data_IF_127106239931
#
_entry.id   IF_127106239931
#
_cell.length_a   1.000
_cell.length_b   1.000
_cell.length_c   1.000
_cell.angle_alpha   90.00
_cell.angle_beta   90.00
_cell.angle_gamma   90.00
#
_symmetry.space_group_name_H-M   'P 1'
#
loop_
_entity.id
_entity.type
_entity.pdbx_description
1 polymer ?
#
# COMPACT_ATOMS: atom_id res chain seq x y z
N UNK A 1 2.18 0.36 20.03
CA UNK A 1 1.75 0.45 18.43
C UNK A 1 2.80 0.50 17.52
N UNK A 2 2.71 -0.12 16.62
CA UNK A 2 4.03 -0.01 14.90
C UNK A 2 3.41 1.25 14.68
N UNK A 3 4.37 2.04 14.19
CA UNK A 3 4.20 3.53 13.37
C UNK A 3 3.99 3.45 12.41
N UNK A 4 2.39 3.49 11.74
CA UNK A 4 2.43 3.21 10.14
C UNK A 4 1.97 4.69 9.48
N UNK A 5 2.23 4.77 8.39
CA UNK A 5 1.91 5.96 7.46
C UNK A 5 1.28 5.73 6.11
N UNK A 6 0.26 5.96 6.11
CA UNK A 6 -0.72 5.34 4.89
C UNK A 6 -0.28 6.97 3.90
N UNK A 7 0.20 6.57 2.93
CA UNK A 7 0.18 7.62 1.57
C UNK A 7 -0.78 7.40 0.41
N UNK A 8 -1.73 8.14 0.34
CA UNK A 8 -2.86 7.72 -0.65
C UNK A 8 -1.41 8.33 -2.08
N UNK A 9 -1.43 7.34 -2.74
CA UNK A 9 -0.54 7.80 -4.17
C UNK A 9 -1.81 8.45 -5.15
N UNK A 10 -1.84 8.89 -5.52
CA UNK A 10 -3.10 10.31 -6.85
C UNK A 10 -2.00 9.51 -8.01
N UNK A 11 -2.67 8.32 -8.44
CA UNK A 11 -2.90 7.69 -9.81
C UNK A 11 -2.52 9.00 -10.66
N UNK A 12 -3.06 10.11 -10.82
CA UNK A 12 -3.15 11.26 -11.32
C UNK A 12 -1.62 11.93 -11.82
N UNK A 13 -1.01 11.90 -10.70
CA UNK A 13 0.60 12.21 -10.50
C UNK A 13 1.13 11.27 -11.09
N UNK A 14 1.31 10.27 -11.55
CA UNK A 14 2.26 9.08 -12.00
C UNK A 14 1.75 9.51 -13.53
N UNK A 15 1.68 10.05 -14.53
CA UNK A 15 1.82 10.34 -15.58
C UNK A 15 3.60 10.65 -15.59
N UNK A 16 4.17 9.14 -16.13
CA UNK A 16 5.96 9.20 -16.12
C UNK A 16 6.48 10.44 -17.42
N UNK A 17 7.31 10.60 -16.59
CA UNK A 17 8.32 11.61 -17.39
C UNK A 17 8.65 10.35 -18.77
N UNK A 18 9.12 10.98 -19.45
CA UNK A 18 9.50 9.96 -20.88
C UNK A 18 11.06 9.96 -20.19
N UNK A 19 11.41 8.71 -20.19
CA UNK A 19 12.70 8.23 -19.72
C UNK A 19 13.29 7.64 -18.93
N UNK A 20 12.70 7.26 -17.86
CA UNK A 20 13.06 6.99 -16.62
C UNK A 20 12.69 4.70 -17.43
N UNK A 21 13.35 3.89 -18.34
CA UNK A 21 13.72 2.62 -18.38
C UNK A 21 13.47 2.00 -16.80
N UNK A 22 12.00 1.94 -16.27
CA UNK A 22 12.18 0.90 -15.11
C UNK A 22 10.46 -0.07 -15.75
N UNK A 23 11.08 -1.45 -16.18
CA UNK A 23 10.18 -2.34 -16.14
C UNK A 23 9.50 -2.69 -15.02
N UNK A 24 8.70 -3.61 -14.66
CA UNK A 24 7.57 -3.47 -13.54
C UNK A 24 8.52 -4.49 -11.92
N UNK A 25 7.97 -3.66 -10.94
CA UNK A 25 8.81 -4.55 -9.67
C UNK A 25 7.86 -5.24 -9.23
N UNK A 26 6.29 -5.02 -9.70
CA UNK A 26 5.18 -6.34 -9.64
C UNK A 26 4.26 -5.61 -10.26
N UNK A 27 3.14 -6.63 -10.69
CA UNK A 27 1.62 -6.02 -11.21
C UNK A 27 1.26 -4.77 -10.94
N UNK A 28 1.36 -4.37 -9.46
CA UNK A 28 0.74 -2.97 -8.65
C UNK A 28 1.43 -1.51 -9.11
N UNK A 29 0.72 -1.09 -9.73
CA UNK A 29 1.19 0.50 -10.03
C UNK A 29 2.06 1.00 -9.18
N UNK A 30 1.81 1.03 -7.72
CA UNK A 30 2.74 1.48 -6.69
C UNK A 30 3.95 0.69 -6.44
N UNK A 31 4.46 0.06 -7.53
CA UNK A 31 5.12 -1.28 -6.98
C UNK A 31 6.86 -0.44 -7.79
N UNK A 32 7.02 1.05 -7.53
CA UNK A 32 8.55 1.44 -8.31
C UNK A 32 9.59 1.41 -7.78
N UNK A 33 10.81 1.94 -7.79
CA UNK A 33 11.77 2.43 -7.23
C UNK A 33 11.65 4.07 -6.51
N UNK A 34 10.90 4.76 -7.20
CA UNK A 34 10.65 6.09 -6.17
C UNK A 34 9.95 5.78 -4.98
N UNK A 35 8.51 5.17 -4.70
CA UNK A 35 7.88 4.37 -3.60
C UNK A 35 8.59 3.71 -2.44
N UNK A 36 9.99 2.84 -2.90
CA UNK A 36 11.26 2.49 -2.29
C UNK A 36 12.36 3.59 -1.62
N UNK A 37 12.42 4.14 -2.71
CA UNK A 37 13.18 5.35 -2.13
C UNK A 37 12.40 6.43 -1.30
N UNK A 38 11.38 6.65 -1.31
CA UNK A 38 10.48 7.49 -0.84
C UNK A 38 10.12 6.91 1.14
N UNK A 39 9.67 5.55 0.76
CA UNK A 39 10.04 4.93 2.08
C UNK A 39 11.56 5.34 3.28
N UNK A 40 12.47 5.19 2.53
CA UNK A 40 13.74 5.22 2.81
C UNK A 40 13.83 6.59 3.35
N UNK A 41 13.67 7.71 2.59
CA UNK A 41 13.60 9.14 3.28
C UNK A 41 12.98 9.20 4.31
N UNK A 42 11.61 8.30 4.44
CA UNK A 42 10.86 9.18 5.69
C UNK A 42 11.27 7.95 6.81
N UNK A 43 12.38 7.13 6.55
CA UNK A 43 12.75 6.30 7.77
C UNK A 43 12.30 5.36 7.96
N UNK A 44 11.33 4.14 7.19
CA UNK A 44 10.26 3.50 6.91
C UNK A 44 11.26 2.15 6.56
N UNK A 45 11.78 1.81 7.69
CA UNK A 45 12.90 -0.28 7.41
C UNK A 45 11.70 -0.99 6.76
N UNK A 46 10.18 -1.12 7.66
CA UNK A 46 9.29 -1.90 7.16
C UNK A 46 7.96 -1.06 6.53
N UNK A 47 7.87 -1.83 5.65
CA UNK A 47 6.06 -1.32 4.75
C UNK A 47 5.53 -2.13 4.09
N UNK A 48 4.22 -2.02 3.86
CA UNK A 48 3.78 -2.72 2.93
C UNK A 48 2.77 -1.30 2.24
N UNK A 49 2.67 -2.11 0.60
CA UNK A 49 2.17 -1.15 -0.66
C UNK A 49 0.80 -1.91 -0.53
N UNK A 50 -0.25 -1.28 -0.34
CA UNK A 50 -1.93 -1.88 -0.41
C UNK A 50 -2.50 -1.16 -1.98
N UNK A 51 -2.97 -1.69 -2.69
CA UNK A 51 -3.75 -1.08 -3.77
C UNK A 51 -5.58 -1.94 -3.80
N UNK A 52 -6.54 -1.50 -4.01
CA UNK A 52 -8.05 -1.53 -3.65
C UNK A 52 -8.47 -0.80 -4.59
N UNK A 53 -9.37 -1.49 -4.99
CA UNK A 53 -10.37 -0.77 -5.60
C UNK A 53 -11.63 -0.55 -5.34
N UNK A 54 -12.73 0.09 -5.90
CA UNK A 54 -14.53 -0.04 -5.64
C UNK A 54 -14.95 -1.28 -6.26
N UNK A 55 -14.59 -2.84 -6.59
CA UNK A 55 -15.17 -4.01 -6.80
C UNK A 55 -15.22 -4.90 -5.57
N UNK A 56 -13.78 -4.70 -4.84
CA UNK A 56 -13.20 -5.26 -3.87
C UNK A 56 -12.22 -6.36 -4.21
N UNK A 57 -11.40 -5.59 -4.99
CA UNK A 57 -9.91 -6.07 -5.53
C UNK A 57 -9.25 -5.66 -4.61
N UNK A 58 -8.28 -6.72 -3.76
CA UNK A 58 -6.93 -6.32 -2.98
C UNK A 58 -5.48 -6.79 -3.77
N UNK A 59 -4.65 -5.74 -3.71
CA UNK A 59 -3.30 -6.54 -3.87
C UNK A 59 -2.49 -5.66 -2.98
N UNK A 60 -1.29 -6.49 -2.22
CA UNK A 60 -0.40 -6.01 -1.68
C UNK A 60 0.78 -6.61 -1.49
N UNK A 61 2.04 -6.01 -1.08
CA UNK A 61 3.45 -5.93 -0.72
C UNK A 61 3.99 -6.06 0.52
N UNK A 62 4.77 -6.75 0.96
CA UNK A 62 5.52 -6.08 1.70
C UNK A 62 7.23 -6.19 1.51
N UNK A 63 7.57 -4.73 2.25
CA UNK A 63 9.34 -4.61 1.54
C UNK A 63 9.25 -4.57 3.09
N UNK A 64 11.20 -4.80 3.32
CA UNK A 64 12.13 -4.39 4.34
C UNK A 64 13.35 -3.92 3.49
N UNK A 65 13.64 -2.80 4.35
CA UNK A 65 14.48 -1.73 3.01
C UNK A 65 13.96 -2.01 1.81
N UNK A 66 14.68 -2.35 1.07
CA UNK A 66 15.00 -2.67 -0.37
C UNK A 66 14.31 -3.79 -0.92
N UNK A 67 14.46 -4.77 0.24
CA UNK A 67 13.89 -6.33 -0.39
C UNK A 67 12.32 -6.96 0.16
N UNK A 68 11.70 -7.06 -1.07
CA UNK A 68 10.13 -7.68 -1.12
C UNK A 68 10.19 -8.66 -0.16
N UNK A 69 9.85 -9.06 0.90
CA UNK A 69 9.93 -9.79 2.39
C UNK A 69 8.90 -10.25 2.25
N UNK A 70 7.29 -10.13 1.11
CA UNK A 70 6.36 -10.61 0.99
C UNK A 70 6.13 -10.56 -0.46
N UNK A 71 5.91 -11.30 -2.02
CA UNK A 71 5.06 -11.50 -2.99
C UNK A 71 4.07 -10.75 -3.35
N UNK A 72 3.95 -10.07 -4.50
CA UNK A 72 2.64 -9.50 -4.46
C UNK A 72 1.54 -10.63 -4.12
N UNK A 73 0.93 -10.14 -3.58
CA UNK A 73 -1.00 -11.34 -2.93
C UNK A 73 -2.02 -10.61 -3.77
N UNK A 74 -2.93 -11.20 -4.45
CA UNK A 74 -4.14 -10.73 -4.77
C UNK A 74 -5.12 -11.21 -4.73
N UNK A 75 -6.38 -11.11 -3.82
CA UNK A 75 -7.50 -11.25 -3.60
C UNK A 75 -7.64 -10.94 -2.27
N UNK A 76 -9.03 -11.54 -1.74
CA UNK A 76 -9.88 -11.21 -0.72
C UNK A 76 -8.55 -11.48 0.66
N UNK A 77 -8.48 -10.55 1.39
CA UNK A 77 -7.32 -10.29 2.56
C UNK A 77 -5.72 -10.50 2.30
N UNK A 78 -4.96 -10.02 1.20
CA UNK A 78 -4.16 -9.32 0.57
C UNK A 78 -3.77 -8.68 1.48
N UNK A 79 -4.43 -7.53 1.79
CA UNK A 79 -4.15 -6.14 2.56
C UNK A 79 -3.95 -6.86 3.56
N UNK A 80 -5.01 -7.52 4.89
CA UNK A 80 -4.60 -7.70 6.08
C UNK A 80 -3.42 -8.49 6.17
N UNK A 81 -3.28 -9.88 5.13
CA UNK A 81 -1.99 -10.58 5.41
C UNK A 81 -0.58 -9.45 5.85
N UNK A 82 -0.58 -8.10 4.73
CA UNK A 82 0.32 -7.39 4.71
C UNK A 82 0.58 -6.43 5.97
N UNK A 83 -0.74 -5.82 6.83
CA UNK A 83 -0.67 -5.03 7.73
C UNK A 83 -0.53 -5.78 8.84
N UNK A 84 -0.53 -7.09 8.71
CA UNK A 84 0.00 -7.95 10.21
C UNK A 84 0.95 -8.44 9.84
N UNK A 85 2.07 -8.52 8.48
CA UNK A 85 3.56 -8.90 8.81
C UNK A 85 4.41 -7.45 9.19
N UNK A 86 3.88 -6.33 8.82
CA UNK A 86 4.09 -5.26 9.14
C UNK A 86 4.16 -4.55 10.66
N UNK A 87 3.20 -5.43 11.62
CA UNK A 87 2.82 -5.65 12.73
C UNK A 87 1.61 -4.55 13.14
N UNK A 88 0.82 -4.44 12.38
CA UNK A 88 -0.66 -3.94 12.69
C UNK A 88 -1.50 -5.25 13.18
N UNK A 89 -2.07 -4.77 14.28
CA UNK A 89 -2.91 -6.07 14.89
C UNK A 89 -4.46 -5.74 15.13
N UNK A 90 -4.98 -6.58 15.09
CA UNK A 90 -6.82 -6.24 14.89
C UNK A 90 -7.18 -6.45 16.29
N UNK A 91 -8.00 -5.23 16.46
CA UNK A 91 -8.85 -4.65 17.84
C UNK A 91 -10.23 -4.72 17.85
N UNK A 92 -10.46 -5.42 18.92
CA UNK A 92 -12.09 -4.95 19.37
C UNK A 92 -13.63 -5.62 18.05
N UNK A 93 -12.73 -7.36 17.42
CA UNK A 93 -13.62 -7.55 16.67
C UNK A 93 -13.05 -7.32 15.21
N UNK A 94 -12.45 -5.82 15.05
CA UNK A 94 -12.04 -5.74 13.70
C UNK A 94 -10.93 -6.30 12.97
N UNK A 95 -10.57 -6.51 11.61
CA UNK A 95 -9.68 -6.97 11.01
C UNK A 95 -8.25 -5.57 10.95
N UNK A 96 -7.58 -5.84 10.84
CA UNK A 96 -6.23 -5.19 10.81
C UNK A 96 -6.76 -3.60 9.58
N UNK A 97 -7.13 -3.83 8.57
CA UNK A 97 -7.68 -2.57 7.72
C UNK A 97 -8.72 -2.15 8.56
N UNK A 98 -9.67 -2.73 8.71
CA UNK A 98 -10.67 -1.53 9.82
C UNK A 98 -10.02 -1.34 11.07
N UNK A 99 -9.14 -1.65 11.66
CA UNK A 99 -8.02 -0.84 12.86
C UNK A 99 -7.65 0.32 12.48
N UNK A 100 -7.19 0.18 11.30
CA UNK A 100 -6.46 1.35 10.63
C UNK A 100 -7.63 2.33 10.31
N UNK A 101 -8.88 2.30 10.09
CA UNK A 101 -9.76 3.14 9.66
C UNK A 101 -9.34 3.19 8.03
N UNK A 102 -8.83 2.33 7.72
CA UNK A 102 -8.83 2.16 5.89
C UNK A 102 -10.40 2.50 5.15
N UNK A 103 -10.68 1.98 5.37
CA UNK A 103 -12.06 2.15 4.67
C UNK A 103 -12.75 3.16 4.36
N UNK A 104 -12.85 4.15 5.54
CA UNK A 104 -13.35 5.93 5.59
C UNK A 104 -12.38 6.30 4.67
N UNK A 105 -11.18 5.98 4.53
CA UNK A 105 -10.17 6.61 3.43
C UNK A 105 -10.35 6.58 2.41
N UNK A 106 -10.96 5.01 1.92
CA UNK A 106 -11.42 4.84 0.66
C UNK A 106 -12.31 5.42 0.52
N UNK A 107 -13.21 5.46 1.01
CA UNK A 107 -14.57 6.40 0.76
C UNK A 107 -14.30 7.98 0.64
N UNK A 108 -13.55 8.39 1.64
CA UNK A 108 -13.28 9.94 1.17
C UNK A 108 -12.65 9.90 -0.02
N UNK A 109 -11.53 9.29 -0.62
CA UNK A 109 -11.28 9.52 -1.96
C UNK A 109 -12.21 9.98 -3.10
N UNK A 110 -13.55 9.04 -2.95
CA UNK A 110 -14.50 9.38 -3.80
C UNK A 110 -15.69 9.82 -3.77
N UNK A 111 -15.58 10.71 -2.79
CA UNK A 111 -16.42 12.08 -2.35
C UNK A 111 -15.69 13.57 -2.61
N UNK A 112 -15.14 13.73 -3.47
CA UNK A 112 -14.64 15.11 -3.91
C UNK A 112 -14.92 15.19 -5.34
N UNK A 113 -15.99 14.89 -5.83
CA UNK A 113 -16.42 15.53 -7.24
C UNK A 113 -18.19 15.49 -7.00
N UNK A 114 -18.36 16.73 -6.47
CA UNK A 114 -20.24 16.69 -7.02
C UNK A 114 -20.26 17.19 -6.22
#
# INVERSE_FOLDING_TARGET
>A
MGEFVVVPLDASRMRARPGADDRPLSEMEADAPITLHLARELGFDRFALIESDAEGGQAATVYHGRLRAMPVRQGPGAINEALERIGVRPEGGRDAFDTLGLGSVVQAGIGASG
#
